data_IF_286195845139
#
_entry.id   IF_286195845139
#
_cell.length_a   1.000
_cell.length_b   1.000
_cell.length_c   1.000
_cell.angle_alpha   90.00
_cell.angle_beta   90.00
_cell.angle_gamma   90.00
#
_symmetry.space_group_name_H-M   'P 1'
#
loop_
_entity.id
_entity.type
_entity.pdbx_description
1 polymer ?
#
# COMPACT_ATOMS: atom_id res chain seq x y z
N UNK A 1 7.33 2.19 6.31
CA UNK A 1 6.81 2.96 5.35
C UNK A 1 7.18 2.22 3.87
N UNK A 2 6.07 1.71 3.40
CA UNK A 2 5.84 0.88 1.68
C UNK A 2 6.18 1.68 0.93
N UNK A 3 6.87 1.20 0.17
CA UNK A 3 7.56 1.96 -1.32
C UNK A 3 7.14 0.62 -2.62
N UNK A 4 7.06 0.99 -4.09
CA UNK A 4 7.27 0.59 -5.04
C UNK A 4 8.48 0.87 -5.54
N UNK A 5 8.84 0.24 -6.81
CA UNK A 5 10.17 0.54 -7.41
C UNK A 5 9.83 -0.42 -8.89
N UNK A 6 10.46 0.37 -9.96
CA UNK A 6 10.66 -0.69 -11.09
C UNK A 6 11.18 -1.72 -10.78
N UNK A 7 10.45 -2.61 -11.75
CA UNK A 7 11.26 -4.29 -11.59
C UNK A 7 10.61 -4.74 -12.82
N UNK A 8 11.14 -5.06 -14.02
CA UNK A 8 10.85 -5.82 -15.21
C UNK A 8 10.06 -7.13 -14.88
N UNK A 9 9.09 -7.79 -15.08
CA UNK A 9 7.87 -8.54 -14.93
C UNK A 9 7.46 -8.20 -13.94
N UNK A 10 7.59 -7.87 -12.86
CA UNK A 10 6.58 -7.76 -12.11
C UNK A 10 5.61 -6.67 -12.06
N UNK A 11 4.37 -7.10 -11.40
CA UNK A 11 3.24 -5.93 -11.24
C UNK A 11 2.99 -6.18 -9.78
N UNK A 12 2.04 -4.44 -9.29
CA UNK A 12 1.51 -4.47 -7.92
C UNK A 12 0.18 -4.72 -8.41
N UNK A 13 -0.46 -4.84 -7.22
CA UNK A 13 -2.15 -4.17 -7.05
C UNK A 13 -1.99 -3.28 -6.42
N UNK A 14 -2.88 -2.36 -7.34
CA UNK A 14 -2.95 -0.75 -7.00
C UNK A 14 -4.17 -0.44 -7.38
N UNK A 15 -4.73 0.66 -6.41
CA UNK A 15 -5.85 1.44 -6.59
C UNK A 15 -5.87 2.73 -7.66
N UNK A 16 -6.69 2.95 -8.53
CA UNK A 16 -6.40 4.18 -9.37
C UNK A 16 -7.57 5.51 -8.93
N UNK A 17 -7.11 6.22 -8.04
CA UNK A 17 -7.96 7.46 -7.94
C UNK A 17 -7.64 8.49 -8.84
N UNK A 18 -9.03 8.68 -9.21
CA UNK A 18 -9.27 9.72 -9.85
C UNK A 18 -9.83 10.97 -9.04
N UNK A 19 -9.23 12.57 -9.32
CA UNK A 19 -9.69 13.37 -8.06
C UNK A 19 -9.46 14.77 -9.42
N UNK A 20 -9.47 15.45 -8.48
CA UNK A 20 -9.05 17.32 -9.19
C UNK A 20 -8.04 18.09 -9.02
N UNK A 21 -7.24 18.34 -10.08
CA UNK A 21 -5.89 18.91 -10.04
C UNK A 21 -5.52 20.07 -9.18
N UNK A 22 -6.47 20.44 -8.05
CA UNK A 22 -6.75 21.45 -7.33
C UNK A 22 -6.30 20.45 -5.95
N UNK A 23 -6.29 19.54 -5.75
CA UNK A 23 -5.99 18.58 -4.94
C UNK A 23 -4.62 18.40 -4.47
N UNK A 24 -4.19 18.32 -5.80
CA UNK A 24 -2.60 17.84 -6.39
C UNK A 24 -1.59 17.96 -5.82
N UNK A 25 -1.79 19.06 -5.15
CA UNK A 25 -0.36 20.36 -4.04
C UNK A 25 -0.81 19.68 -2.93
N UNK A 26 -2.07 19.32 -2.09
CA UNK A 26 -1.84 18.64 -0.89
C UNK A 26 -1.84 17.16 -1.00
N UNK A 27 -1.78 16.87 -2.38
CA UNK A 27 -1.08 15.09 -2.40
C UNK A 27 0.30 15.39 -2.13
N UNK A 28 0.96 15.71 -2.77
CA UNK A 28 2.38 16.46 -2.74
C UNK A 28 2.80 16.68 -1.27
N UNK A 29 2.16 17.30 -0.76
CA UNK A 29 2.51 17.61 0.43
C UNK A 29 2.42 16.40 1.29
N UNK A 30 1.27 15.75 1.37
CA UNK A 30 1.45 14.35 2.13
C UNK A 30 2.49 13.42 1.84
N UNK A 31 2.58 13.33 0.35
CA UNK A 31 4.09 12.41 0.16
C UNK A 31 5.42 13.25 -0.54
N UNK A 32 5.06 13.92 0.63
CA UNK A 32 6.99 14.73 0.05
C UNK A 32 8.21 13.71 0.43
N UNK A 33 7.48 12.91 1.06
CA UNK A 33 9.07 11.66 1.09
C UNK A 33 9.06 10.70 -0.79
N UNK A 34 8.39 11.33 -1.29
CA UNK A 34 8.25 10.17 -2.48
C UNK A 34 8.43 11.28 -3.47
N UNK A 35 9.02 10.78 -4.89
CA UNK A 35 8.69 11.27 -5.98
C UNK A 35 7.47 10.67 -7.09
N UNK A 36 7.05 11.79 -7.18
CA UNK A 36 5.54 11.46 -8.38
C UNK A 36 5.89 11.67 -9.46
N UNK A 37 6.05 10.22 -10.07
CA UNK A 37 6.27 10.23 -11.44
C UNK A 37 4.92 9.93 -12.55
N UNK A 38 5.01 10.21 -13.34
CA UNK A 38 4.27 9.97 -14.87
C UNK A 38 4.26 9.32 -14.94
N UNK A 39 2.87 8.12 -15.39
CA UNK A 39 2.61 6.80 -15.60
C UNK A 39 1.54 7.37 -17.18
N UNK A 40 1.52 6.20 -17.62
CA UNK A 40 0.62 6.19 -19.01
C UNK A 40 -0.59 5.18 -18.28
N UNK A 41 -1.65 4.59 -19.65
CA UNK A 41 -2.42 3.61 -19.25
C UNK A 41 -1.60 2.31 -19.93
N UNK A 42 -0.70 2.12 -20.49
CA UNK A 42 0.54 0.99 -20.92
C UNK A 42 1.16 0.65 -19.44
N UNK A 43 0.81 0.91 -18.95
CA UNK A 43 1.96 0.96 -17.21
C UNK A 43 0.63 0.22 -16.66
N UNK A 44 -0.65 0.17 -16.56
CA UNK A 44 -1.52 -0.15 -15.82
C UNK A 44 -1.87 -1.30 -16.67
N UNK A 45 -2.50 -2.32 -15.71
CA UNK A 45 -3.50 -3.42 -15.98
C UNK A 45 -4.76 -3.52 -14.55
N UNK A 46 -6.02 -3.28 -15.90
CA UNK A 46 -7.26 -3.04 -15.08
C UNK A 46 -8.20 -5.26 -14.64
N UNK A 47 -7.65 -5.63 -15.59
CA UNK A 47 -7.69 -7.27 -15.36
C UNK A 47 -9.36 -6.85 -16.25
N UNK A 48 -9.80 -6.44 -16.92
CA UNK A 48 -10.44 -5.69 -18.01
C UNK A 48 -10.20 -4.90 -18.58
N UNK A 49 -11.70 -4.01 -19.13
CA UNK A 49 -11.71 -2.65 -19.76
C UNK A 49 -11.29 -1.52 -18.81
N UNK A 50 -9.97 -1.07 -19.25
CA UNK A 50 -9.95 0.32 -18.84
C UNK A 50 -10.96 1.06 -18.70
N UNK A 51 -11.45 2.10 -17.78
CA UNK A 51 -11.86 3.13 -17.44
C UNK A 51 -12.43 4.09 -18.58
N UNK A 52 -13.23 4.41 -19.20
CA UNK A 52 -13.06 5.21 -20.07
C UNK A 52 -12.67 6.62 -19.49
N UNK A 53 -13.05 7.08 -18.14
CA UNK A 53 -12.09 8.52 -17.40
C UNK A 53 -10.89 8.61 -17.63
N UNK A 54 -10.32 6.95 -17.38
CA UNK A 54 -8.88 7.38 -17.61
C UNK A 54 -8.16 7.46 -18.68
N UNK A 55 -8.89 7.05 -19.62
CA UNK A 55 -8.95 7.41 -21.26
C UNK A 55 -8.92 8.57 -21.94
N UNK A 56 -9.26 9.60 -20.84
CA UNK A 56 -9.45 11.13 -21.51
C UNK A 56 -8.42 11.72 -21.34
N UNK A 57 -8.13 12.20 -22.65
CA UNK A 57 -6.37 13.05 -22.91
C UNK A 57 -6.25 14.20 -21.91
N UNK A 58 -7.75 14.75 -21.29
CA UNK A 58 -7.40 15.79 -20.13
C UNK A 58 -6.75 15.31 -18.61
N UNK A 59 -6.84 14.06 -18.64
CA UNK A 59 -6.25 13.37 -17.12
C UNK A 59 -4.95 12.87 -17.32
N UNK A 60 -4.29 13.05 -16.03
CA UNK A 60 -2.55 12.91 -16.11
C UNK A 60 -2.62 11.87 -14.88
N UNK A 61 -1.52 10.78 -15.08
CA UNK A 61 -1.73 9.45 -14.41
C UNK A 61 -0.47 9.74 -13.75
N UNK A 62 -0.11 9.01 -12.23
CA UNK A 62 0.69 9.50 -11.46
C UNK A 62 0.60 8.30 -10.32
N UNK A 63 2.05 8.04 -10.39
CA UNK A 63 2.67 7.22 -8.83
C UNK A 63 3.74 7.74 -7.94
N UNK A 64 3.21 7.41 -6.92
CA UNK A 64 4.34 8.12 -5.79
C UNK A 64 5.36 6.92 -5.49
N UNK A 65 6.88 7.11 -5.22
CA UNK A 65 7.72 6.54 -5.54
C UNK A 65 9.00 6.99 -4.48
N UNK A 66 9.07 6.07 -3.17
CA UNK A 66 9.77 6.51 -2.25
C UNK A 66 11.08 7.36 -2.95
N UNK A 67 11.72 8.41 -2.46
CA UNK A 67 13.12 9.06 -2.53
C UNK A 67 14.23 8.14 -2.16
N UNK A 68 14.56 7.15 -2.50
CA UNK A 68 15.72 6.68 -2.04
C UNK A 68 17.25 7.71 -1.93
N UNK A 69 17.15 8.68 -2.20
CA UNK A 69 18.18 10.03 -1.71
C UNK A 69 17.90 10.21 -0.16
N UNK A 70 16.91 10.15 0.46
CA UNK A 70 16.85 10.64 1.73
C UNK A 70 17.29 8.88 2.48
N UNK A 71 18.14 9.24 3.43
CA UNK A 71 19.15 8.23 4.46
C UNK A 71 17.97 7.68 5.24
N UNK A 72 18.01 6.46 5.16
CA UNK A 72 16.95 5.31 5.42
C UNK A 72 17.21 6.29 7.16
N UNK A 73 16.00 6.30 7.99
CA UNK A 73 16.01 6.54 9.10
C UNK A 73 17.03 5.52 10.19
N UNK A 74 18.17 6.21 10.79
CA UNK A 74 18.82 4.76 11.12
C UNK A 74 18.00 4.27 12.44
N UNK A 75 18.09 3.11 12.86
CA UNK A 75 17.25 2.22 13.21
C UNK A 75 16.47 1.72 13.13
N UNK A 76 15.68 0.60 13.78
CA UNK A 76 14.31 -0.12 13.33
C UNK A 76 13.07 1.14 13.72
N UNK A 77 12.85 1.28 12.53
CA UNK A 77 11.25 2.47 12.93
C UNK A 77 10.28 1.40 12.54
N UNK A 78 9.69 1.20 13.60
CA UNK A 78 8.75 -0.08 13.42
C UNK A 78 7.28 0.55 12.47
N UNK A 79 6.91 -0.28 12.17
CA UNK A 79 5.43 -0.37 11.05
C UNK A 79 4.15 0.13 11.96
N UNK A 80 3.57 0.94 12.01
CA UNK A 80 2.31 1.66 12.96
C UNK A 80 1.16 0.37 12.63
N UNK A 81 0.40 -0.24 14.17
CA UNK A 81 -0.27 -1.50 13.93
C UNK A 81 -1.84 -0.67 13.30
N UNK A 82 -2.15 0.94 13.56
CA UNK A 82 -2.55 0.91 13.25
C UNK A 82 -2.74 1.33 11.98
N UNK A 83 -1.32 2.12 11.31
CA UNK A 83 -1.27 1.92 9.74
C UNK A 83 -1.65 0.60 8.93
N UNK A 84 -1.15 -0.48 9.58
CA UNK A 84 -1.01 -1.74 8.84
C UNK A 84 -2.48 -1.88 8.33
N UNK A 85 -3.24 -1.95 9.74
CA UNK A 85 -4.43 -1.98 10.11
C UNK A 85 -5.64 -1.19 8.56
N UNK A 86 -5.40 -0.04 8.54
CA UNK A 86 -6.31 0.63 7.81
C UNK A 86 -5.42 0.50 6.27
N UNK A 87 -4.08 0.08 5.99
CA UNK A 87 -3.97 -0.34 4.54
C UNK A 87 -4.56 -1.79 4.16
N UNK A 88 -4.33 -2.95 5.13
CA UNK A 88 -5.21 -4.13 4.76
C UNK A 88 -6.74 -4.11 4.78
N UNK A 89 -7.38 -3.62 5.10
CA UNK A 89 -8.82 -2.93 5.28
C UNK A 89 -8.92 -2.40 3.90
N UNK A 90 -8.42 -2.03 3.59
CA UNK A 90 -8.58 -1.24 2.32
C UNK A 90 -8.17 -2.32 1.35
N UNK A 91 -7.18 -2.88 1.38
CA UNK A 91 -7.09 -4.13 0.43
C UNK A 91 -8.39 -5.38 0.61
N UNK A 92 -9.12 -5.62 2.28
CA UNK A 92 -9.70 -6.86 2.03
C UNK A 92 -10.98 -6.26 1.51
N UNK A 93 -11.17 -4.95 1.65
CA UNK A 93 -12.94 -4.29 0.60
C UNK A 93 -12.50 -4.51 -0.66
N UNK A 94 -11.48 -3.61 -0.93
CA UNK A 94 -11.42 -3.54 -2.95
C UNK A 94 -10.76 -4.76 -3.46
N UNK A 95 -10.16 -5.79 -2.42
CA UNK A 95 -10.03 -7.00 -3.45
C UNK A 95 -9.92 -8.36 -2.56
N UNK A 96 -10.67 -8.24 -1.81
CA UNK A 96 -10.94 -9.60 -1.04
C UNK A 96 -9.95 -9.98 0.01
N UNK A 97 -9.74 -11.07 0.52
CA UNK A 97 -9.58 -11.94 1.11
C UNK A 97 -7.87 -12.69 -0.16
N UNK A 98 -7.89 -12.78 -0.99
CA UNK A 98 -7.29 -13.29 -1.54
C UNK A 98 -6.13 -12.27 -2.35
N UNK A 99 -6.70 -11.10 -2.64
CA UNK A 99 -6.54 -9.59 -2.50
C UNK A 99 -5.11 -9.26 -1.23
N UNK A 100 -5.48 -9.32 -0.45
CA UNK A 100 -5.03 -9.38 0.92
C UNK A 100 -3.80 -10.37 1.16
N UNK A 101 -3.99 -11.36 0.70
CA UNK A 101 -3.00 -12.54 0.84
C UNK A 101 -1.98 -12.12 -0.16
N UNK A 102 -2.28 -11.99 -1.22
CA UNK A 102 -1.55 -11.28 -2.34
C UNK A 102 -0.06 -10.15 -1.56
N UNK A 103 -0.89 -9.66 -1.18
CA UNK A 103 -0.33 -8.16 -0.69
C UNK A 103 1.16 -8.44 0.33
N UNK A 104 0.16 -9.38 1.47
CA UNK A 104 1.23 -9.72 2.28
C UNK A 104 1.98 -10.25 1.58
N UNK A 105 2.10 -11.25 1.16
CA UNK A 105 3.31 -12.64 0.47
C UNK A 105 4.09 -11.53 -0.49
N UNK A 106 3.68 -11.02 -0.99
CA UNK A 106 4.30 -10.10 -2.53
C UNK A 106 5.41 -8.85 -1.96
N UNK A 107 4.47 -8.44 -0.71
CA UNK A 107 5.21 -7.06 -0.26
C UNK A 107 6.75 -7.38 -0.01
N UNK A 108 7.76 -6.60 0.20
CA UNK A 108 8.88 -6.72 1.06
C UNK A 108 8.58 -5.73 2.49
N UNK A 109 9.55 -6.08 3.31
CA UNK A 109 9.42 -5.34 4.65
C UNK A 109 9.09 -5.55 5.93
N UNK A 110 7.54 -6.50 5.85
CA UNK A 110 6.92 -7.38 6.82
C UNK A 110 7.77 -7.50 8.04
N UNK A 111 8.95 -7.84 8.31
CA UNK A 111 10.09 -8.34 8.31
C UNK A 111 10.51 -7.30 10.28
N UNK A 112 10.10 -5.98 9.84
CA UNK A 112 10.35 -4.71 10.81
C UNK A 112 9.08 -5.05 11.83
N UNK A 113 9.56 -4.61 12.67
CA UNK A 113 8.78 -4.96 14.24
C UNK A 113 7.47 -3.71 13.77
N UNK A 114 6.22 -4.09 14.51
CA UNK A 114 5.37 -3.35 14.25
C UNK A 114 5.45 -3.31 15.64
N UNK A 115 4.70 -1.82 15.65
CA UNK A 115 4.13 -1.16 17.22
C UNK A 115 2.36 -1.15 17.47
N UNK A 116 2.76 -2.14 18.02
CA UNK A 116 1.04 -2.42 18.65
C UNK A 116 0.34 -0.59 19.36
N UNK A 117 -0.25 -0.32 18.54
CA UNK A 117 -0.91 1.29 18.63
C UNK A 117 -2.50 1.34 18.81
N UNK A 118 -3.10 -0.03 18.34
CA UNK A 118 -4.74 -0.16 18.62
C UNK A 118 -5.39 0.47 19.44
N UNK A 119 -5.15 0.38 20.59
CA UNK A 119 -5.54 1.42 21.67
C UNK A 119 -5.38 2.50 22.20
N UNK A 120 -4.29 3.43 21.08
CA UNK A 120 -3.99 4.81 20.75
C UNK A 120 -3.31 4.83 19.69
N UNK A 121 -4.55 4.91 19.09
CA UNK A 121 -3.69 4.97 17.63
C UNK A 121 -3.07 6.24 17.03
N UNK A 122 -1.70 6.02 16.64
CA UNK A 122 -1.12 7.07 16.53
C UNK A 122 -0.90 7.33 14.68
N UNK A 123 -2.04 6.44 13.98
CA UNK A 123 -1.85 7.04 12.26
C UNK A 123 -3.54 7.72 12.48
N UNK A 124 -3.20 8.77 11.87
CA UNK A 124 -4.49 9.78 12.42
C UNK A 124 -5.53 9.52 11.38
N UNK A 125 -5.73 8.28 10.55
CA UNK A 125 -6.53 7.86 9.77
C UNK A 125 -6.84 6.04 9.92
N UNK A 126 -6.34 5.80 11.33
CA UNK A 126 -6.58 4.40 12.01
C UNK A 126 -8.05 4.59 11.41
N UNK A 127 -8.49 3.01 11.20
CA UNK A 127 -10.25 2.40 10.94
C UNK A 127 -10.40 1.72 12.54
N UNK A 128 -11.98 1.58 12.36
CA UNK A 128 -12.60 0.49 13.22
C UNK A 128 -12.49 -0.88 12.47
N UNK A 129 -11.92 -2.21 13.40
CA UNK A 129 -12.03 -3.33 13.03
C UNK A 129 -12.74 -4.31 13.67
N UNK A 130 -13.20 -4.95 12.91
CA UNK A 130 -14.20 -5.94 13.46
C UNK A 130 -13.62 -6.62 14.10
N UNK A 131 -13.99 -8.02 15.12
CA UNK A 131 -13.22 -9.07 15.83
C UNK A 131 -12.46 -10.08 14.35
N UNK A 132 -13.49 -10.25 13.20
CA UNK A 132 -12.77 -11.15 12.34
C UNK A 132 -12.10 -10.48 11.53
N UNK A 133 -12.01 -9.30 11.25
CA UNK A 133 -10.89 -8.42 10.21
C UNK A 133 -9.27 -8.59 11.29
N UNK A 134 -9.47 -8.21 12.63
CA UNK A 134 -8.45 -8.66 13.30
C UNK A 134 -7.78 -10.08 13.54
N UNK A 135 -8.53 -11.11 13.58
CA UNK A 135 -8.39 -12.43 13.23
C UNK A 135 -7.94 -12.91 12.15
N UNK A 136 -8.03 -12.07 11.09
CA UNK A 136 -7.85 -12.09 9.33
C UNK A 136 -6.64 -11.74 9.25
N UNK A 137 -5.81 -10.08 9.87
CA UNK A 137 -5.46 -9.38 9.61
C UNK A 137 -3.83 -10.10 10.66
N UNK A 138 -4.21 -10.58 11.70
CA UNK A 138 -3.03 -11.54 12.50
C UNK A 138 -2.44 -12.45 11.80
N UNK A 139 -3.52 -13.44 11.36
CA UNK A 139 -3.24 -14.77 10.30
C UNK A 139 -2.68 -14.25 9.36
N UNK A 140 -2.83 -13.38 8.53
CA UNK A 140 -2.07 -12.73 7.34
C UNK A 140 -0.71 -12.44 8.09
N UNK A 141 -0.26 -11.88 8.66
CA UNK A 141 1.22 -11.17 9.00
C UNK A 141 1.80 -12.26 9.71
N UNK A 142 1.13 -13.37 10.94
CA UNK A 142 1.73 -14.83 11.35
C UNK A 142 2.51 -14.83 10.17
N UNK A 143 4.31 -15.32 10.62
CA UNK A 143 5.02 -15.72 9.85
C UNK A 143 5.09 -17.08 9.16
N UNK A 144 5.17 -17.35 8.11
CA UNK A 144 4.32 -18.32 7.48
C UNK A 144 6.09 -19.29 8.13
N UNK A 145 5.40 -20.08 9.05
CA UNK A 145 6.34 -21.20 9.56
C UNK A 145 6.21 -22.35 8.17
N UNK A 146 7.67 -22.14 7.41
CA UNK A 146 7.98 -23.17 6.15
C UNK A 146 7.94 -24.32 7.36
N UNK A 147 7.62 -25.81 6.83
CA UNK A 147 7.64 -26.82 7.50
C UNK A 147 8.84 -27.20 8.26
N UNK A 148 9.08 -27.78 9.50
CA UNK A 148 10.11 -27.65 10.56
C UNK A 148 10.57 -29.41 9.65
N UNK A 149 11.53 -28.91 9.15
CA UNK A 149 11.99 -30.39 8.30
C UNK A 149 12.37 -31.47 9.78
N UNK A 150 12.18 -32.68 9.62
CA UNK A 150 12.23 -33.52 11.00
C UNK A 150 12.89 -34.76 9.87
#
# INVERSE_FOLDING_TARGET
MLSAHPEPGSAIDGLLVIDRAENLDAVDAREFRYHRRDISLADLDFGGAAPALAARADIRLHVYEARIEHKPVEGPAPILRSYLDAVMQGFLNEFGADGLRRFVTETAGFDRPVLEDREAPRYARAVDLSPAEIALFEAALAPVRGPSGG
#
